data_IF_321109422552
#
_entry.id   IF_321109422552
#
_cell.length_a   1.000
_cell.length_b   1.000
_cell.length_c   1.000
_cell.angle_alpha   90.00
_cell.angle_beta   90.00
_cell.angle_gamma   90.00
#
_symmetry.space_group_name_H-M   'P 1'
#
loop_
_entity.id
_entity.type
_entity.pdbx_description
1 polymer ?
#
# COMPACT_ATOMS: atom_id res chain seq x y z
N UNK A 1 -32.91 -47.64 -51.86
CA UNK A 1 -33.60 -46.35 -51.17
C UNK A 1 -33.19 -46.61 -50.02
N UNK A 2 -32.36 -45.91 -49.46
CA UNK A 2 -32.09 -46.06 -47.31
C UNK A 2 -32.41 -44.47 -47.41
N UNK A 3 -33.40 -44.83 -46.34
CA UNK A 3 -33.47 -43.55 -45.35
C UNK A 3 -32.68 -43.10 -44.50
N UNK A 4 -32.14 -41.82 -45.02
CA UNK A 4 -30.86 -41.75 -43.97
C UNK A 4 -31.58 -40.70 -42.42
N UNK A 5 -31.64 -40.93 -41.29
CA UNK A 5 -32.53 -40.43 -40.21
C UNK A 5 -31.34 -39.31 -39.81
N UNK A 6 -32.00 -38.01 -39.73
CA UNK A 6 -31.10 -36.96 -38.87
C UNK A 6 -30.58 -37.40 -37.62
N UNK A 7 -29.35 -37.22 -36.98
CA UNK A 7 -28.77 -37.30 -35.73
C UNK A 7 -29.03 -35.58 -35.19
N UNK A 8 -29.79 -36.48 -33.98
CA UNK A 8 -30.23 -34.93 -32.74
C UNK A 8 -29.44 -34.27 -32.38
N UNK A 9 -28.95 -33.54 -32.96
CA UNK A 9 -27.77 -32.63 -31.98
C UNK A 9 -28.24 -31.88 -30.79
N UNK A 10 -28.54 -31.40 -30.15
CA UNK A 10 -29.20 -30.45 -28.74
C UNK A 10 -29.92 -30.84 -27.13
N UNK A 11 -29.07 -30.58 -26.35
CA UNK A 11 -29.45 -30.69 -25.12
C UNK A 11 -28.39 -31.39 -24.19
N UNK A 12 -26.94 -30.73 -24.34
CA UNK A 12 -26.07 -31.53 -23.32
C UNK A 12 -24.86 -29.95 -22.93
N UNK A 13 -24.96 -29.26 -23.86
CA UNK A 13 -23.55 -28.37 -24.01
C UNK A 13 -23.80 -27.16 -22.84
N UNK A 14 -25.29 -26.84 -22.34
CA UNK A 14 -25.46 -25.95 -21.66
C UNK A 14 -25.36 -25.72 -20.24
N UNK A 15 -25.31 -27.19 -19.99
CA UNK A 15 -25.18 -27.29 -17.92
C UNK A 15 -23.58 -27.27 -18.14
N UNK A 16 -23.22 -27.75 -18.23
CA UNK A 16 -21.19 -27.71 -18.44
C UNK A 16 -21.02 -26.64 -18.20
N UNK A 17 -21.05 -25.51 -18.88
CA UNK A 17 -20.45 -23.57 -18.64
C UNK A 17 -21.04 -23.15 -18.03
N UNK A 18 -22.07 -23.39 -17.50
CA UNK A 18 -22.71 -22.70 -15.81
C UNK A 18 -21.70 -22.96 -14.89
N UNK A 19 -21.50 -24.56 -14.73
CA UNK A 19 -21.75 -24.87 -13.39
C UNK A 19 -19.85 -24.43 -13.86
N UNK A 20 -18.87 -24.35 -14.36
CA UNK A 20 -17.50 -24.04 -14.52
C UNK A 20 -17.52 -22.47 -13.90
N UNK A 21 -18.27 -21.74 -14.69
CA UNK A 21 -18.34 -20.26 -14.34
C UNK A 21 -18.67 -20.04 -12.85
N UNK A 22 -19.45 -21.07 -12.36
CA UNK A 22 -19.94 -20.69 -10.80
C UNK A 22 -18.85 -21.10 -9.75
N UNK A 23 -17.98 -22.01 -10.32
CA UNK A 23 -16.41 -22.32 -9.69
C UNK A 23 -15.65 -21.61 -9.78
N UNK A 24 -15.41 -21.01 -11.07
CA UNK A 24 -14.46 -19.87 -11.35
C UNK A 24 -14.42 -18.80 -10.21
N UNK A 25 -15.94 -18.02 -10.06
CA UNK A 25 -16.03 -17.12 -9.85
C UNK A 25 -16.29 -17.16 -8.03
N UNK A 26 -16.75 -18.63 -7.70
CA UNK A 26 -16.18 -18.73 -6.11
C UNK A 26 -15.23 -19.18 -5.90
N UNK A 27 -14.19 -19.02 -6.80
CA UNK A 27 -12.55 -19.08 -6.38
C UNK A 27 -12.18 -17.98 -6.04
N UNK A 28 -12.42 -17.28 -7.65
CA UNK A 28 -12.23 -15.86 -7.42
C UNK A 28 -12.13 -15.25 -5.92
N UNK A 29 -13.71 -15.05 -5.78
CA UNK A 29 -13.96 -14.31 -4.83
C UNK A 29 -13.69 -15.07 -3.30
N UNK A 30 -13.31 -16.11 -2.89
CA UNK A 30 -12.63 -16.97 -2.03
C UNK A 30 -11.68 -16.53 -2.07
N UNK A 31 -10.52 -16.25 -2.61
CA UNK A 31 -9.32 -16.06 -3.61
C UNK A 31 -9.20 -14.37 -2.72
N UNK A 32 -10.02 -13.47 -2.93
CA UNK A 32 -10.42 -12.22 -2.71
C UNK A 32 -10.79 -12.06 -1.28
N UNK A 33 -11.83 -13.22 -0.59
CA UNK A 33 -11.90 -13.02 0.62
C UNK A 33 -10.44 -13.49 1.40
N UNK A 34 -9.80 -14.53 1.26
CA UNK A 34 -8.61 -14.73 1.78
C UNK A 34 -7.70 -14.07 2.26
N UNK A 35 -7.35 -12.72 0.62
CA UNK A 35 -6.66 -11.46 1.00
C UNK A 35 -6.51 -10.77 1.69
N UNK A 36 -8.05 -10.31 2.00
CA UNK A 36 -8.68 -9.55 3.21
C UNK A 36 -8.63 -9.85 4.41
N UNK A 37 -9.15 -11.48 4.52
CA UNK A 37 -8.93 -11.86 5.60
C UNK A 37 -7.49 -11.47 6.56
N UNK A 38 -6.47 -11.53 6.00
CA UNK A 38 -5.01 -10.96 6.29
C UNK A 38 -4.68 -9.94 6.20
N UNK A 39 -5.39 -9.08 6.44
CA UNK A 39 -4.99 -7.90 6.42
C UNK A 39 -5.54 -6.90 7.81
N UNK A 40 -6.49 -7.59 8.22
CA UNK A 40 -6.98 -6.28 8.87
C UNK A 40 -6.90 -6.81 10.22
N UNK A 41 -5.76 -7.25 11.03
CA UNK A 41 -5.11 -7.28 12.59
C UNK A 41 -4.36 -6.31 12.96
N UNK A 42 -3.07 -5.80 12.01
CA UNK A 42 -2.09 -5.20 12.15
C UNK A 42 -2.01 -4.44 11.46
N UNK A 43 -1.84 -2.61 11.39
CA UNK A 43 -1.29 -1.63 10.16
C UNK A 43 -0.09 -1.71 10.17
N UNK A 44 0.05 -2.15 9.41
CA UNK A 44 1.96 -2.16 8.95
C UNK A 44 2.55 -0.77 8.62
N UNK A 45 3.07 0.16 9.52
CA UNK A 45 4.15 1.52 8.97
C UNK A 45 5.51 1.53 8.75
N UNK A 46 5.61 2.04 7.51
CA UNK A 46 6.84 1.94 7.19
C UNK A 46 7.32 3.67 7.48
N UNK A 47 8.62 3.79 8.05
CA UNK A 47 9.31 5.31 8.64
C UNK A 47 10.76 5.53 8.14
N UNK A 48 10.58 6.22 7.13
CA UNK A 48 11.99 6.57 7.07
C UNK A 48 12.75 7.89 7.12
N UNK A 49 13.77 8.11 7.57
CA UNK A 49 14.52 9.51 7.88
C UNK A 49 15.84 9.00 8.45
N UNK A 50 16.62 10.17 7.77
CA UNK A 50 17.94 9.66 7.94
C UNK A 50 18.33 10.29 9.60
N UNK A 51 17.74 10.85 10.40
CA UNK A 51 17.64 11.02 11.74
C UNK A 51 18.01 10.04 13.03
N UNK A 52 18.86 9.46 13.62
CA UNK A 52 18.09 8.24 14.18
C UNK A 52 17.59 8.47 15.33
N UNK A 53 17.46 9.74 16.32
CA UNK A 53 16.50 9.92 17.06
C UNK A 53 14.92 10.53 16.63
N UNK A 54 15.16 10.79 15.38
CA UNK A 54 13.68 10.96 14.89
C UNK A 54 12.98 9.67 14.54
N UNK A 55 13.59 8.46 13.95
CA UNK A 55 12.77 7.51 13.62
C UNK A 55 12.49 6.54 15.22
N UNK A 56 13.79 6.63 16.23
CA UNK A 56 13.34 6.14 17.34
C UNK A 56 12.01 6.68 18.16
N UNK A 57 12.08 8.18 18.31
CA UNK A 57 10.94 9.06 18.87
C UNK A 57 9.37 8.56 18.11
N UNK A 58 9.82 8.63 16.82
CA UNK A 58 8.54 8.53 16.10
C UNK A 58 7.97 6.88 16.58
N UNK A 59 8.71 5.75 16.12
CA UNK A 59 8.32 4.68 16.50
C UNK A 59 7.75 4.53 17.20
N UNK A 60 8.48 4.95 18.98
CA UNK A 60 7.81 5.00 20.01
C UNK A 60 6.37 5.26 20.37
N UNK A 61 6.72 6.16 19.68
CA UNK A 61 5.29 7.35 19.75
C UNK A 61 4.16 6.42 18.87
N UNK A 62 4.23 5.84 18.04
CA UNK A 62 2.93 5.00 17.49
C UNK A 62 2.82 3.50 18.04
N UNK A 63 3.73 2.88 18.63
CA UNK A 63 3.61 2.00 18.97
C UNK A 63 3.02 1.50 20.38
N UNK A 64 3.31 2.90 21.37
CA UNK A 64 2.46 3.62 22.14
C UNK A 64 0.82 3.71 21.89
N UNK A 65 0.98 4.33 21.15
CA UNK A 65 -0.58 4.84 20.69
C UNK A 65 -1.32 3.28 20.29
N UNK A 66 -1.10 2.50 19.66
CA UNK A 66 -2.03 1.47 19.63
C UNK A 66 -1.07 0.27 18.82
N UNK A 67 -1.60 -0.95 19.37
CA UNK A 67 -1.01 -2.47 19.54
C UNK A 67 -1.45 -2.72 18.05
N UNK A 68 -2.48 -2.15 17.54
CA UNK A 68 -2.37 -2.67 16.16
C UNK A 68 -1.31 -2.02 15.23
N UNK A 69 -0.36 -1.21 15.44
CA UNK A 69 0.01 -0.82 14.72
C UNK A 69 1.41 -1.82 14.47
N UNK A 70 2.79 -1.95 13.35
CA UNK A 70 3.72 -2.61 13.72
C UNK A 70 4.44 -1.27 12.53
N UNK A 71 5.67 -1.30 13.14
CA UNK A 71 6.28 -0.16 12.62
C UNK A 71 8.04 -0.08 12.36
N UNK A 72 8.31 -0.46 10.97
CA UNK A 72 9.32 -0.61 10.57
C UNK A 72 10.03 0.45 10.36
N UNK A 73 11.39 0.76 10.46
CA UNK A 73 12.17 2.08 10.47
C UNK A 73 13.34 1.97 9.60
N UNK A 74 13.88 2.54 8.49
CA UNK A 74 15.07 3.16 8.22
C UNK A 74 15.86 4.16 8.21
N UNK A 75 16.70 4.13 8.04
CA UNK A 75 17.58 5.37 7.74
C UNK A 75 19.00 5.53 6.52
N UNK A 76 18.26 4.61 5.43
CA UNK A 76 19.05 4.28 4.57
C UNK A 76 18.11 4.27 3.30
N UNK A 77 17.62 5.26 2.14
CA UNK A 77 16.49 5.16 1.40
C UNK A 77 17.19 3.69 0.31
N UNK A 78 18.75 3.00 0.16
CA UNK A 78 18.99 2.25 -0.93
C UNK A 78 18.84 1.04 -0.02
N UNK A 79 19.08 1.26 1.18
CA UNK A 79 18.54 -0.08 1.99
C UNK A 79 17.00 -0.56 1.96
N UNK A 80 16.39 0.51 2.35
CA UNK A 80 14.74 0.14 1.84
C UNK A 80 14.43 -0.44 0.98
N UNK A 81 15.01 0.20 -0.11
CA UNK A 81 14.49 0.04 -1.63
C UNK A 81 14.70 -1.29 -1.82
N UNK A 82 15.78 -1.92 -1.00
CA UNK A 82 16.39 -3.25 -1.66
C UNK A 82 15.62 -4.39 -0.65
N UNK A 83 15.23 -4.09 0.43
CA UNK A 83 14.38 -5.22 1.29
C UNK A 83 12.59 -4.86 0.68
N UNK A 84 12.42 -4.03 0.16
CA UNK A 84 10.98 -3.54 0.35
C UNK A 84 10.44 -4.76 -0.38
N UNK A 85 9.07 -4.78 0.48
CA UNK A 85 7.71 -5.87 0.07
C UNK A 85 6.70 -5.52 -0.40
N UNK A 86 6.57 -5.62 -1.55
CA UNK A 86 5.03 -4.94 -1.97
C UNK A 86 3.79 -5.90 -1.46
N UNK A 87 3.03 -4.88 -1.07
CA UNK A 87 1.07 -5.29 -0.57
C UNK A 87 1.82 -5.56 0.89
N UNK A 88 2.77 -4.76 1.50
CA UNK A 88 3.23 -5.23 2.88
C UNK A 88 2.90 -4.24 3.69
N UNK A 89 3.19 -3.28 3.21
CA UNK A 89 3.13 -1.92 4.25
C UNK A 89 1.41 -1.07 3.89
N UNK A 90 1.25 -0.37 4.82
CA UNK A 90 -0.03 0.12 4.90
C UNK A 90 -0.09 1.75 4.74
N UNK A 91 1.33 2.26 5.43
CA UNK A 91 1.67 3.74 4.75
C UNK A 91 2.95 3.53 5.20
N UNK A 92 3.45 4.70 4.48
CA UNK A 92 4.63 5.17 4.68
C UNK A 92 5.16 6.79 5.03
N UNK A 93 5.85 7.17 6.08
CA UNK A 93 5.97 8.28 6.35
C UNK A 93 7.48 8.55 6.08
N UNK A 94 7.50 9.39 5.10
CA UNK A 94 8.62 9.80 4.36
C UNK A 94 9.42 11.44 4.52
N UNK A 95 10.52 10.94 5.03
CA UNK A 95 11.24 12.56 5.34
C UNK A 95 11.63 12.88 4.10
N UNK A 96 11.42 14.06 3.35
CA UNK A 96 12.06 14.68 2.03
C UNK A 96 13.59 14.78 1.76
N UNK A 97 14.19 15.27 2.97
CA UNK A 97 15.86 15.82 3.03
C UNK A 97 16.75 14.58 3.61
N UNK A 98 16.63 13.80 2.61
CA UNK A 98 17.47 12.70 2.85
C UNK A 98 18.69 12.38 2.36
N UNK A 99 20.13 12.12 2.53
CA UNK A 99 21.37 11.87 2.09
C UNK A 99 20.81 10.59 0.89
N UNK A 100 21.59 10.42 -0.59
CA UNK A 100 21.80 9.35 -1.97
C UNK A 100 20.30 9.45 -2.62
N UNK A 101 19.16 10.16 -2.14
CA UNK A 101 18.05 10.00 -2.41
C UNK A 101 17.28 10.43 -1.32
N UNK A 102 16.25 11.64 -2.06
CA UNK A 102 15.27 12.61 -1.68
C UNK A 102 13.72 11.77 -1.69
N UNK A 103 13.22 12.01 -0.66
CA UNK A 103 12.01 11.49 0.10
C UNK A 103 11.13 11.30 -1.47
N UNK A 104 11.15 12.29 -2.35
CA UNK A 104 10.02 12.49 -3.47
C UNK A 104 10.51 11.18 -4.65
N UNK A 105 11.83 11.16 -5.09
CA UNK A 105 12.14 10.14 -5.94
C UNK A 105 12.29 8.66 -5.07
N UNK A 106 12.18 8.40 -3.85
CA UNK A 106 11.99 6.72 -3.09
C UNK A 106 11.16 6.97 -3.20
N UNK A 107 9.80 7.82 -3.15
CA UNK A 107 8.24 7.61 -3.06
C UNK A 107 7.96 7.05 -4.70
N UNK A 108 8.27 7.94 -5.90
CA UNK A 108 8.17 7.21 -6.66
C UNK A 108 8.55 5.82 -7.06
N UNK A 109 9.84 5.51 -6.14
CA UNK A 109 10.40 3.80 -6.89
C UNK A 109 9.28 3.26 -6.11
N UNK A 110 9.15 3.57 -4.75
CA UNK A 110 8.13 2.52 -4.01
C UNK A 110 7.04 2.51 -4.69
N UNK A 111 6.05 3.21 -5.26
CA UNK A 111 4.80 3.67 -6.22
C UNK A 111 5.12 2.82 -7.71
N UNK A 112 6.04 2.45 -8.28
CA UNK A 112 6.23 1.68 -8.51
C UNK A 112 6.32 -0.05 -8.32
N UNK A 113 6.57 -0.20 -7.51
CA UNK A 113 6.82 -1.43 -6.68
C UNK A 113 5.11 -1.32 -6.21
N UNK A 114 4.78 -0.91 -5.03
CA UNK A 114 3.55 -1.04 -4.63
C UNK A 114 2.25 0.11 -4.83
N UNK A 115 1.68 0.07 -5.46
CA UNK A 115 0.43 1.32 -5.94
C UNK A 115 -0.39 1.31 -5.11
N UNK A 116 -0.67 1.01 -3.73
CA UNK A 116 -1.75 1.01 -2.94
C UNK A 116 -1.15 1.39 -1.86
N UNK A 117 0.39 1.31 -1.38
CA UNK A 117 0.87 1.90 -0.59
C UNK A 117 0.32 3.66 -0.12
N UNK A 118 0.01 4.19 1.15
CA UNK A 118 -0.33 5.43 1.38
C UNK A 118 1.11 5.87 1.41
N UNK A 119 1.20 7.11 1.34
CA UNK A 119 2.46 8.09 1.72
C UNK A 119 2.11 9.58 2.36
N UNK A 120 2.81 9.95 3.46
CA UNK A 120 3.23 10.86 3.97
C UNK A 120 4.47 11.57 3.87
N UNK A 121 4.69 12.66 3.29
CA UNK A 121 5.95 13.26 3.19
C UNK A 121 5.81 13.86 4.60
N UNK A 122 7.28 14.25 5.38
CA UNK A 122 8.03 14.83 6.56
C UNK A 122 8.87 15.84 5.75
N UNK A 123 8.59 16.86 5.87
CA UNK A 123 9.87 18.17 6.18
C UNK A 123 10.09 19.45 7.30
N UNK A 124 11.08 19.70 7.44
CA UNK A 124 11.10 20.92 7.61
C UNK A 124 10.65 22.52 7.13
N UNK A 125 10.89 22.13 5.56
CA UNK A 125 10.77 23.88 4.62
C UNK A 125 9.57 23.18 4.10
N UNK A 126 9.55 24.34 3.16
CA UNK A 126 7.97 24.78 2.56
C UNK A 126 8.03 23.40 1.31
N UNK A 127 6.98 22.69 1.23
CA UNK A 127 6.46 21.26 0.33
C UNK A 127 6.79 22.28 -0.73
N UNK A 128 7.13 21.64 -2.24
CA UNK A 128 7.14 22.01 -3.52
C UNK A 128 6.36 21.07 -3.89
N UNK A 129 5.31 21.98 -4.10
CA UNK A 129 3.60 21.08 -4.67
C UNK A 129 3.92 20.90 -6.29
N UNK A 130 4.87 21.18 -7.00
CA UNK A 130 5.52 20.67 -8.15
C UNK A 130 6.30 19.19 -8.50
N UNK A 131 7.11 18.71 -7.48
CA UNK A 131 7.96 17.85 -7.22
C UNK A 131 6.65 17.06 -7.00
N UNK A 132 5.70 17.20 -5.90
CA UNK A 132 4.45 16.08 -5.58
C UNK A 132 4.27 16.06 -6.55
N UNK A 133 3.33 16.84 -7.20
CA UNK A 133 2.67 16.34 -8.88
C UNK A 133 3.57 15.17 -9.80
N UNK A 134 4.74 15.36 -10.24
CA UNK A 134 5.53 14.53 -10.55
C UNK A 134 5.40 13.16 -9.97
N UNK A 135 5.19 12.87 -8.91
CA UNK A 135 5.03 11.65 -8.21
C UNK A 135 3.55 11.47 -7.91
N UNK A 136 2.52 12.20 -8.26
CA UNK A 136 0.90 11.67 -7.67
C UNK A 136 0.34 12.26 -9.30
N UNK A 137 0.48 12.14 -10.31
CA UNK A 137 -0.44 12.33 -11.31
C UNK A 137 -1.53 11.97 -11.46
N UNK A 138 -2.57 12.74 -11.08
CA UNK A 138 -3.89 12.85 -11.01
C UNK A 138 -4.61 12.03 -9.94
N UNK A 139 -4.05 11.91 -8.76
CA UNK A 139 -3.83 11.75 -7.49
C UNK A 139 -4.45 12.90 -6.26
N UNK A 140 -5.34 12.28 -5.31
CA UNK A 140 -5.23 13.24 -4.48
C UNK A 140 -3.96 13.64 -3.66
N UNK A 141 -3.62 14.85 -3.50
CA UNK A 141 -2.26 15.62 -2.88
C UNK A 141 -1.97 14.57 -1.54
N UNK A 142 -0.56 13.35 -1.61
CA UNK A 142 -0.55 12.73 -0.30
C UNK A 142 -0.36 13.70 1.10
N UNK A 143 -0.10 13.18 1.77
CA UNK A 143 -0.68 14.03 3.49
C UNK A 143 1.12 14.25 3.51
N UNK A 144 0.80 15.55 4.47
CA UNK A 144 2.25 16.21 4.70
C UNK A 144 2.22 16.54 6.20
N UNK A 145 3.38 16.06 6.81
CA UNK A 145 3.66 16.83 7.87
C UNK A 145 4.92 17.37 8.58
N UNK A 146 4.59 18.36 8.55
CA UNK A 146 5.82 20.09 8.94
C UNK A 146 6.78 19.52 10.46
N UNK A 147 7.95 19.44 9.99
CA UNK A 147 8.84 19.08 11.31
C UNK A 147 8.83 20.32 12.15
N UNK A 148 9.19 20.63 13.12
CA UNK A 148 8.98 19.68 14.06
C UNK A 148 7.92 19.00 14.57
N UNK A 149 8.05 17.84 14.52
CA UNK A 149 6.31 16.40 14.50
C UNK A 149 5.92 17.06 16.22
N UNK A 150 4.62 17.31 16.16
CA UNK A 150 4.00 17.24 17.44
C UNK A 150 3.60 15.75 17.74
N UNK A 151 3.68 14.97 18.16
CA UNK A 151 3.54 13.92 18.49
C UNK A 151 2.03 13.49 18.23
N UNK A 152 1.33 14.12 19.18
CA UNK A 152 -0.31 14.40 19.21
C UNK A 152 -1.25 14.47 17.90
N UNK A 153 -0.38 15.48 16.48
CA UNK A 153 -0.45 15.59 15.72
C UNK A 153 -0.04 14.37 14.56
N UNK A 154 0.78 13.85 14.69
CA UNK A 154 0.97 12.52 14.21
C UNK A 154 0.25 11.42 13.70
N UNK A 155 -0.16 10.95 15.50
CA UNK A 155 -0.97 10.18 15.83
C UNK A 155 -1.99 10.28 15.06
N UNK A 156 -3.10 11.61 15.41
CA UNK A 156 -4.26 11.71 14.60
C UNK A 156 -4.31 11.28 13.04
N UNK A 157 -3.13 11.95 12.69
CA UNK A 157 -2.82 11.73 11.26
C UNK A 157 -2.73 10.41 10.84
N UNK A 158 -1.97 9.67 11.39
CA UNK A 158 -1.86 8.32 10.98
C UNK A 158 -3.49 7.27 11.13
N UNK A 159 -3.86 7.72 12.12
CA UNK A 159 -5.34 7.17 12.50
C UNK A 159 -6.30 7.72 11.19
N UNK A 160 -6.26 9.17 10.54
CA UNK A 160 -7.04 9.26 9.78
C UNK A 160 -6.47 8.70 7.96
N UNK A 161 -5.09 8.45 7.93
CA UNK A 161 -4.77 7.84 7.08
C UNK A 161 -4.98 6.48 7.02
N UNK A 162 -5.37 6.01 8.16
CA UNK A 162 -5.34 4.16 7.97
C UNK A 162 -6.55 3.88 8.33
N UNK A 163 -7.84 4.70 8.84
CA UNK A 163 -8.94 4.35 8.41
C UNK A 163 -9.91 4.20 6.93
#
# INVERSE_FOLDING_TARGET
MADIMPWNRSKNSSKISKSADSIFDKQKQNKFKRINLGKHQYKTILIIDDEPDTLYTLKLALENSSEKYRIHTYNNPLLLLSEFKSNYYDLLLVDINMPFMNGFELSKKILELDLNIRICFMSTGEINLSALRDVYPGRSMGCFIKKPIKIKNLIRLVETELD
#
